data_IF_350627886411
#
_entry.id   IF_350627886411
#
_cell.length_a   1.000
_cell.length_b   1.000
_cell.length_c   1.000
_cell.angle_alpha   90.00
_cell.angle_beta   90.00
_cell.angle_gamma   90.00
#
_symmetry.space_group_name_H-M   'P 1'
#
loop_
_entity.id
_entity.type
_entity.pdbx_description
1 polymer ?
#
# COMPACT_ATOMS: atom_id res chain seq x y z
N UNK A 1 13.13 -11.92 17.48
CA UNK A 1 13.18 -10.40 17.47
C UNK A 1 11.85 -10.00 16.20
N UNK A 2 11.62 -10.44 15.09
CA UNK A 2 10.37 -10.41 14.07
C UNK A 2 9.27 -10.23 14.81
N UNK A 3 8.96 -11.65 15.45
CA UNK A 3 7.35 -11.41 16.33
C UNK A 3 7.52 -10.55 17.44
N UNK A 4 8.29 -10.31 17.67
CA UNK A 4 8.51 -9.13 19.14
C UNK A 4 8.17 -7.93 18.66
N UNK A 5 8.84 -7.47 17.48
CA UNK A 5 8.32 -6.21 16.36
C UNK A 5 7.24 -6.28 16.19
N UNK A 6 6.40 -7.21 15.54
CA UNK A 6 5.21 -7.34 15.33
C UNK A 6 4.21 -7.39 16.60
N UNK A 7 4.76 -7.89 17.32
CA UNK A 7 3.55 -7.61 18.64
C UNK A 7 3.47 -6.45 19.45
N UNK A 8 4.75 -5.70 19.52
CA UNK A 8 4.82 -4.40 19.45
C UNK A 8 4.70 -3.49 18.82
N UNK A 9 4.34 -3.94 17.10
CA UNK A 9 3.08 -2.57 16.77
C UNK A 9 1.59 -3.04 16.90
N UNK A 10 1.26 -4.31 16.99
CA UNK A 10 -0.06 -4.54 17.43
C UNK A 10 -0.68 -4.50 18.61
N UNK A 11 0.28 -3.98 20.05
CA UNK A 11 0.36 -3.28 20.80
C UNK A 11 -0.03 -1.31 20.95
N UNK A 12 0.29 -1.31 19.37
CA UNK A 12 0.26 0.43 19.34
C UNK A 12 -0.88 0.19 18.77
N UNK A 13 -1.55 -0.46 18.13
CA UNK A 13 -3.06 0.00 17.55
C UNK A 13 -3.77 0.60 18.08
N UNK A 14 -3.82 0.84 19.25
CA UNK A 14 -4.65 1.89 19.94
C UNK A 14 -4.35 2.98 19.99
N UNK A 15 -3.38 3.94 19.40
CA UNK A 15 -2.38 5.21 19.53
C UNK A 15 -3.43 5.78 19.09
N UNK A 16 -3.80 7.10 19.46
CA UNK A 16 -4.30 8.06 18.34
C UNK A 16 -4.16 8.55 17.18
N UNK A 17 -2.87 8.44 17.01
CA UNK A 17 -1.96 8.90 15.38
C UNK A 17 -2.01 7.11 14.81
N UNK A 18 -2.19 6.39 15.24
CA UNK A 18 -2.61 4.87 14.49
C UNK A 18 -3.96 5.04 13.77
N UNK A 19 -4.97 5.46 14.70
CA UNK A 19 -6.06 5.93 14.23
C UNK A 19 -6.46 6.74 13.60
N UNK A 20 -6.04 7.69 13.57
CA UNK A 20 -5.91 9.23 13.19
C UNK A 20 -5.44 9.20 11.00
N UNK A 21 -4.53 8.41 11.41
CA UNK A 21 -3.62 7.83 9.99
C UNK A 21 -4.59 6.82 9.43
N UNK A 22 -5.54 5.72 10.35
CA UNK A 22 -6.34 4.77 9.42
C UNK A 22 -7.52 5.42 9.14
N UNK A 23 -8.40 6.32 9.91
CA UNK A 23 -9.36 7.40 9.28
C UNK A 23 -9.21 8.35 8.32
N UNK A 24 -7.78 8.72 8.37
CA UNK A 24 -7.78 9.96 7.11
C UNK A 24 -7.26 8.68 5.95
N UNK A 25 -6.92 7.50 5.91
CA UNK A 25 -6.48 6.84 4.71
C UNK A 25 -8.52 6.38 4.09
N UNK A 26 -9.22 6.09 5.03
CA UNK A 26 -10.25 5.72 4.72
C UNK A 26 -10.79 6.94 4.00
N UNK A 27 -10.94 7.93 4.80
CA UNK A 27 -12.15 9.53 4.46
C UNK A 27 -11.36 9.77 2.69
N UNK A 28 -9.61 9.27 2.62
CA UNK A 28 -9.58 10.07 1.56
C UNK A 28 -9.57 8.68 0.37
N UNK A 29 -9.97 7.50 0.64
CA UNK A 29 -10.17 6.97 -0.08
C UNK A 29 -11.58 6.98 -0.62
N UNK A 30 -12.62 7.24 0.34
CA UNK A 30 -13.67 7.81 -0.13
C UNK A 30 -14.17 8.48 -1.51
N UNK A 31 -12.94 9.68 -0.45
CA UNK A 31 -13.02 10.99 -1.19
C UNK A 31 -12.48 11.11 -2.69
N UNK A 32 -11.41 10.32 -2.98
CA UNK A 32 -10.86 9.96 -4.41
C UNK A 32 -11.82 9.51 -5.24
N UNK A 33 -12.34 8.09 -4.66
CA UNK A 33 -13.96 7.49 -5.55
C UNK A 33 -14.74 8.41 -6.16
N UNK A 34 -15.59 9.30 -5.19
CA UNK A 34 -16.18 10.21 -5.28
C UNK A 34 -15.86 11.01 -6.48
N UNK A 35 -15.18 11.97 -6.08
CA UNK A 35 -14.22 12.55 -6.90
C UNK A 35 -14.02 12.06 -8.53
N UNK A 36 -12.93 11.02 -8.63
CA UNK A 36 -13.05 10.05 -9.90
C UNK A 36 -14.44 9.70 -10.49
N UNK A 37 -15.64 9.04 -9.78
CA UNK A 37 -16.87 9.30 -9.99
C UNK A 37 -17.27 10.12 -10.78
N UNK A 38 -17.01 11.46 -9.87
CA UNK A 38 -17.80 12.49 -10.34
C UNK A 38 -17.34 12.80 -11.75
N UNK A 39 -15.65 13.44 -11.81
CA UNK A 39 -15.12 13.52 -12.67
C UNK A 39 -15.58 13.04 -14.41
N UNK A 40 -15.55 11.35 -14.03
CA UNK A 40 -15.98 10.52 -14.80
C UNK A 40 -17.10 10.98 -15.76
N UNK A 41 -18.39 11.33 -14.52
CA UNK A 41 -19.55 11.28 -15.17
C UNK A 41 -19.50 12.91 -15.66
N UNK A 42 -18.73 13.81 -15.54
CA UNK A 42 -18.93 14.81 -15.85
C UNK A 42 -18.46 14.85 -17.14
N UNK A 43 -17.10 14.23 -17.66
CA UNK A 43 -16.33 13.76 -18.97
C UNK A 43 -16.93 13.33 -19.89
N UNK A 44 -17.48 12.17 -19.42
CA UNK A 44 -18.64 11.66 -20.21
C UNK A 44 -19.75 12.53 -20.86
N UNK A 45 -20.47 13.27 -19.97
CA UNK A 45 -21.57 14.17 -19.89
C UNK A 45 -20.83 15.47 -21.21
N UNK A 46 -19.54 15.74 -20.56
CA UNK A 46 -19.20 16.54 -21.70
C UNK A 46 -18.52 16.43 -23.30
N UNK A 47 -18.40 14.58 -23.06
CA UNK A 47 -18.21 14.10 -24.59
C UNK A 47 -19.43 13.59 -25.24
N UNK A 48 -20.30 13.32 -24.74
CA UNK A 48 -21.89 13.04 -25.59
C UNK A 48 -22.80 13.56 -25.28
N UNK A 49 -22.96 15.22 -24.93
CA UNK A 49 -24.13 16.04 -25.11
C UNK A 49 -24.73 15.68 -23.87
N UNK A 50 -25.91 16.22 -24.07
CA UNK A 50 -27.37 15.70 -23.09
C UNK A 50 -28.16 14.74 -23.46
N UNK A 51 -27.99 14.78 -24.78
CA UNK A 51 -28.54 13.08 -25.23
C UNK A 51 -28.04 11.81 -26.41
N UNK A 52 -27.64 10.87 -26.32
CA UNK A 52 -27.46 10.13 -27.11
C UNK A 52 -28.07 9.04 -27.33
N UNK A 53 -28.90 8.86 -28.19
CA UNK A 53 -29.59 7.73 -28.62
C UNK A 53 -29.03 6.50 -28.98
N UNK A 54 -29.03 5.83 -28.46
CA UNK A 54 -27.82 4.37 -28.85
C UNK A 54 -28.72 3.86 -30.13
N UNK A 55 -28.29 3.38 -30.69
CA UNK A 55 -29.29 2.12 -31.80
C UNK A 55 -29.76 1.27 -31.50
N UNK A 56 -29.72 0.74 -30.17
CA UNK A 56 -30.00 -0.71 -29.75
C UNK A 56 -29.99 -0.88 -28.68
N UNK A 57 -30.43 0.56 -28.05
CA UNK A 57 -30.71 0.52 -26.27
C UNK A 57 -32.35 1.44 -26.02
N UNK A 58 -32.52 2.26 -27.10
CA UNK A 58 -33.12 3.38 -27.16
C UNK A 58 -32.98 4.81 -26.56
N UNK A 59 -33.94 5.55 -25.79
CA UNK A 59 -33.60 6.99 -24.95
C UNK A 59 -32.96 6.61 -23.77
N UNK A 60 -31.62 6.91 -23.54
CA UNK A 60 -31.01 6.47 -22.50
C UNK A 60 -31.25 8.00 -21.31
N UNK A 61 -31.75 8.00 -20.37
CA UNK A 61 -31.79 9.14 -19.42
C UNK A 61 -30.75 8.84 -18.43
N UNK A 62 -29.82 9.19 -18.48
CA UNK A 62 -28.43 8.76 -17.88
C UNK A 62 -28.76 8.79 -16.11
N UNK A 63 -29.01 9.93 -15.91
CA UNK A 63 -29.59 9.84 -14.06
C UNK A 63 -30.83 8.39 -14.18
N UNK A 64 -30.94 7.84 -15.02
CA UNK A 64 -31.71 6.42 -14.90
C UNK A 64 -30.83 5.24 -14.54
N UNK A 65 -30.12 5.44 -15.36
CA UNK A 65 -29.21 4.33 -15.89
C UNK A 65 -27.82 4.33 -14.67
N UNK A 66 -27.51 5.08 -13.86
CA UNK A 66 -26.98 4.89 -12.13
C UNK A 66 -27.15 3.44 -11.67
N UNK A 67 -28.07 2.75 -12.03
CA UNK A 67 -28.58 1.59 -12.07
C UNK A 67 -28.19 0.19 -13.38
N UNK A 68 -27.88 0.69 -13.95
CA UNK A 68 -27.65 0.03 -15.26
C UNK A 68 -26.16 -0.80 -15.50
N UNK A 69 -26.24 -1.69 -15.92
CA UNK A 69 -24.88 -3.23 -15.68
C UNK A 69 -23.92 -2.77 -16.26
N UNK A 70 -23.71 -1.87 -17.13
CA UNK A 70 -22.44 -0.95 -17.67
C UNK A 70 -21.97 0.05 -16.41
N UNK A 71 -22.66 0.58 -15.75
CA UNK A 71 -22.07 1.66 -14.73
C UNK A 71 -22.01 0.58 -13.05
N UNK A 72 -21.87 -0.49 -13.55
CA UNK A 72 -21.81 -1.73 -12.46
C UNK A 72 -20.03 -1.78 -13.16
N UNK A 73 -19.98 -2.12 -14.10
CA UNK A 73 -18.15 -2.99 -14.51
C UNK A 73 -17.18 -1.10 -14.61
N UNK A 74 -17.92 -0.28 -14.92
CA UNK A 74 -17.27 1.32 -15.02
C UNK A 74 -16.56 1.19 -13.30
N UNK A 75 -17.50 1.24 -12.40
CA UNK A 75 -17.22 1.21 -11.04
C UNK A 75 -16.33 0.18 -10.67
N UNK A 76 -16.26 -1.18 -11.12
CA UNK A 76 -15.54 -2.05 -11.31
C UNK A 76 -14.17 -1.84 -11.22
N UNK A 77 -13.88 -1.68 -12.83
CA UNK A 77 -12.57 -0.90 -12.99
C UNK A 77 -12.39 0.10 -12.35
N UNK A 78 -13.05 1.04 -12.40
CA UNK A 78 -12.24 2.28 -11.91
C UNK A 78 -11.88 2.11 -10.17
N UNK A 79 -12.52 1.21 -9.58
CA UNK A 79 -12.07 0.77 -7.89
C UNK A 79 -10.90 0.41 -8.00
N UNK A 80 -10.63 -0.64 -9.26
CA UNK A 80 -9.28 -1.29 -9.35
C UNK A 80 -8.62 -0.38 -9.97
N UNK A 81 -8.56 0.54 -10.69
CA UNK A 81 -7.39 1.17 -11.15
C UNK A 81 -7.10 2.21 -10.03
N UNK A 82 -8.80 3.16 -9.40
CA UNK A 82 -8.05 3.91 -8.44
C UNK A 82 -7.21 3.21 -6.79
N UNK A 83 -7.33 2.03 -6.67
CA UNK A 83 -6.36 1.08 -6.05
C UNK A 83 -5.41 1.58 -5.94
N UNK A 84 -4.11 1.80 -7.20
CA UNK A 84 -3.16 2.01 -7.00
C UNK A 84 -2.89 3.54 -6.88
N UNK A 85 -2.99 4.20 -7.23
CA UNK A 85 -2.85 5.76 -6.56
C UNK A 85 -3.28 5.90 -5.20
N UNK A 86 -4.34 5.76 -4.82
CA UNK A 86 -4.68 5.29 -3.04
C UNK A 86 -3.60 4.69 -2.69
N UNK A 87 -3.41 3.37 -2.79
CA UNK A 87 -2.54 3.08 -1.83
C UNK A 87 -1.58 3.78 -1.72
N UNK A 88 -0.58 4.29 -3.43
CA UNK A 88 0.72 4.87 -3.07
C UNK A 88 0.93 5.98 -2.45
N UNK A 89 -0.40 6.91 -2.14
CA UNK A 89 -0.47 8.18 -1.42
C UNK A 89 -0.78 8.07 -0.03
N UNK A 90 -1.39 6.77 0.59
CA UNK A 90 -1.43 6.30 1.31
C UNK A 90 -0.42 5.72 2.28
N UNK A 91 0.39 4.94 1.28
CA UNK A 91 1.83 4.39 1.98
C UNK A 91 2.82 5.75 2.19
N UNK A 92 3.00 6.49 1.51
CA UNK A 92 3.87 7.74 1.39
C UNK A 92 3.91 8.47 2.75
N UNK A 93 2.09 9.03 2.67
CA UNK A 93 2.18 10.05 3.69
C UNK A 93 2.02 9.34 5.29
N UNK A 94 1.04 8.20 4.87
CA UNK A 94 0.94 7.66 6.56
C UNK A 94 1.93 6.58 7.22
N UNK A 95 3.29 6.31 5.86
CA UNK A 95 3.89 5.71 6.77
C UNK A 95 4.95 6.47 7.99
N UNK A 96 4.85 8.18 7.13
CA UNK A 96 6.40 8.97 7.84
C UNK A 96 5.59 8.90 9.27
N UNK A 97 4.04 9.43 9.58
CA UNK A 97 3.73 9.52 10.48
C UNK A 97 3.96 8.14 11.40
N UNK A 98 3.31 6.89 11.02
CA UNK A 98 3.07 5.67 11.48
C UNK A 98 4.72 5.62 12.50
N UNK A 99 5.48 5.62 11.37
CA UNK A 99 7.20 5.41 11.95
C UNK A 99 7.43 6.68 13.05
N UNK A 100 7.22 7.70 12.96
CA UNK A 100 7.40 8.90 13.70
C UNK A 100 6.45 8.06 15.18
N UNK A 101 5.62 8.26 15.20
CA UNK A 101 4.69 7.83 16.08
C UNK A 101 5.38 6.36 16.95
N UNK A 102 5.86 5.54 16.31
CA UNK A 102 6.51 4.40 16.53
C UNK A 102 7.91 4.84 17.26
N UNK A 103 8.92 5.67 17.02
CA UNK A 103 10.01 5.89 17.07
C UNK A 103 10.09 7.50 18.70
N UNK A 104 8.78 8.07 18.41
CA UNK A 104 8.50 9.31 19.54
C UNK A 104 8.13 7.92 20.87
N UNK A 105 7.64 7.25 21.03
CA UNK A 105 7.28 6.11 21.90
C UNK A 105 7.95 5.27 22.41
N UNK A 106 8.71 4.92 21.80
CA UNK A 106 9.73 3.31 21.82
C UNK A 106 11.60 3.94 21.88
N UNK A 107 11.78 4.66 20.95
CA UNK A 107 13.01 5.29 20.75
C UNK A 107 13.13 6.57 21.00
N UNK A 108 13.08 7.22 21.96
CA UNK A 108 12.87 8.75 22.26
C UNK A 108 13.96 9.77 21.99
N UNK A 109 15.52 9.03 22.17
CA UNK A 109 16.17 9.36 21.93
C UNK A 109 17.04 9.64 21.12
N UNK A 110 16.55 9.52 19.57
CA UNK A 110 16.89 9.38 18.48
C UNK A 110 16.74 11.10 17.58
N UNK A 111 17.75 11.41 16.90
CA UNK A 111 17.39 13.19 16.34
C UNK A 111 16.79 12.68 15.03
N UNK A 112 16.19 14.00 15.44
CA UNK A 112 14.92 14.45 13.83
C UNK A 112 15.30 13.58 12.89
N UNK A 113 14.19 13.11 12.21
CA UNK A 113 14.06 12.05 11.45
C UNK A 113 14.53 13.32 9.78
N UNK A 114 15.16 12.25 8.88
CA UNK A 114 15.23 13.54 7.19
C UNK A 114 13.75 13.28 6.94
N UNK A 115 13.25 14.15 6.39
CA UNK A 115 12.36 14.24 5.05
C UNK A 115 12.81 13.69 3.84
N UNK A 116 12.17 12.87 3.21
CA UNK A 116 12.91 12.66 2.31
C UNK A 116 11.78 13.60 0.66
N UNK A 117 13.05 14.14 -0.05
CA UNK A 117 12.47 14.94 -0.70
C UNK A 117 11.47 14.02 -1.73
N UNK A 118 10.63 14.70 -2.58
CA UNK A 118 9.29 14.59 -3.38
C UNK A 118 10.00 14.00 -4.59
N UNK A 119 10.70 14.27 -4.93
CA UNK A 119 11.19 13.83 -6.46
C UNK A 119 12.41 12.33 -6.27
N UNK A 120 12.63 12.43 -5.33
CA UNK A 120 13.06 10.91 -4.56
C UNK A 120 12.19 9.81 -4.74
N UNK A 121 10.75 10.42 -3.78
CA UNK A 121 10.17 9.58 -3.70
C UNK A 121 9.08 9.09 -4.58
N UNK A 122 8.71 10.07 -5.82
CA UNK A 122 8.29 9.33 -7.11
C UNK A 122 9.33 8.52 -8.11
N UNK A 123 10.82 8.45 -7.81
CA UNK A 123 11.62 7.30 -8.01
C UNK A 123 11.40 5.65 -8.15
N UNK A 124 11.41 6.07 -6.47
CA UNK A 124 11.20 5.01 -5.52
C UNK A 124 10.10 4.47 -6.09
N UNK A 125 8.57 5.15 -6.17
CA UNK A 125 7.43 5.23 -6.49
C UNK A 125 7.34 3.95 -8.03
N UNK A 126 8.22 4.37 -9.23
CA UNK A 126 8.60 3.82 -10.66
C UNK A 126 9.14 2.48 -10.46
N UNK A 127 10.25 2.52 -9.25
CA UNK A 127 11.39 1.37 -9.68
C UNK A 127 10.51 0.37 -8.87
N UNK A 128 9.68 0.74 -7.70
CA UNK A 128 8.76 -0.65 -7.06
C UNK A 128 7.75 -1.12 -8.31
N UNK A 129 6.82 -0.08 -8.83
CA UNK A 129 5.84 -0.39 -9.56
C UNK A 129 6.79 -1.31 -10.93
N UNK A 130 8.08 -1.33 -11.44
CA UNK A 130 8.55 -2.25 -12.28
C UNK A 130 8.96 -3.51 -11.63
N UNK A 131 9.35 -3.71 -10.22
CA UNK A 131 9.26 -4.92 -9.11
C UNK A 131 8.59 -5.65 -9.08
N UNK A 132 6.93 -4.93 -8.53
CA UNK A 132 5.77 -5.59 -8.67
C UNK A 132 5.00 -6.17 -10.09
N UNK A 133 5.70 -5.25 -11.08
CA UNK A 133 5.08 -5.91 -12.50
C UNK A 133 6.03 -7.32 -12.94
N UNK A 134 7.16 -7.46 -12.18
CA UNK A 134 7.72 -8.52 -12.82
C UNK A 134 7.68 -9.53 -12.09
N UNK A 135 7.29 -9.16 -11.35
CA UNK A 135 7.04 -10.37 -9.52
C UNK A 135 5.77 -10.98 -10.26
N UNK A 136 4.92 -10.25 -10.15
CA UNK A 136 3.55 -10.40 -10.39
C UNK A 136 3.24 -11.70 -11.74
N UNK A 137 3.83 -10.90 -13.12
CA UNK A 137 4.08 -11.72 -14.20
C UNK A 137 4.80 -13.26 -13.87
N UNK A 138 6.19 -12.98 -12.91
CA UNK A 138 6.26 -14.04 -12.48
C UNK A 138 5.91 -15.25 -11.58
N UNK A 139 4.92 -14.69 -10.29
CA UNK A 139 3.86 -15.06 -9.84
C UNK A 139 2.56 -16.37 -11.08
N UNK A 140 2.37 -15.47 -11.98
CA UNK A 140 1.67 -15.65 -12.80
C UNK A 140 2.42 -16.83 -13.56
N UNK A 141 3.43 -17.23 -14.08
CA UNK A 141 4.13 -18.22 -14.66
C UNK A 141 3.89 -19.47 -13.63
N UNK A 142 4.73 -19.11 -12.31
CA UNK A 142 4.70 -20.14 -11.26
C UNK A 142 3.33 -20.67 -10.84
N UNK A 143 2.03 -20.07 -10.67
CA UNK A 143 0.55 -20.77 -10.29
C UNK A 143 0.26 -21.74 -11.64
N UNK A 144 0.52 -21.39 -12.91
CA UNK A 144 0.37 -22.16 -13.96
C UNK A 144 1.18 -23.57 -13.65
N UNK A 145 2.29 -23.65 -13.45
CA UNK A 145 3.22 -24.59 -13.37
C UNK A 145 3.17 -25.56 -11.90
N UNK A 146 2.80 -24.56 -11.03
CA UNK A 146 3.10 -25.95 -9.46
C UNK A 146 1.45 -24.81 -8.83
N UNK A 147 0.50 -24.99 -8.98
CA UNK A 147 -0.86 -24.96 -8.66
C UNK A 147 -0.78 -25.12 -7.20
N UNK A 148 -0.40 -26.34 -6.84
CA UNK A 148 -0.54 -26.91 -5.07
C UNK A 148 0.34 -25.92 -4.78
N UNK A 149 1.62 -25.77 -4.69
CA UNK A 149 1.99 -24.49 -4.23
C UNK A 149 1.73 -23.11 -4.17
N UNK A 150 0.96 -22.72 -4.67
CA UNK A 150 -0.06 -21.30 -4.85
C UNK A 150 0.11 -20.83 -3.79
N UNK A 151 -0.64 -21.52 -2.87
CA UNK A 151 -0.20 -20.45 -1.61
C UNK A 151 0.96 -19.79 -0.70
N UNK A 152 2.33 -20.90 -0.99
CA UNK A 152 3.54 -20.59 -0.59
C UNK A 152 3.84 -19.78 -1.56
N UNK A 153 3.90 -19.35 -2.91
CA UNK A 153 4.07 -18.51 -3.95
C UNK A 153 4.03 -16.96 -3.26
N UNK A 154 2.49 -17.27 -2.99
CA UNK A 154 1.74 -15.94 -2.55
C UNK A 154 2.68 -15.33 -1.59
N UNK A 155 2.02 -16.21 -0.64
CA UNK A 155 3.14 -15.88 0.61
C UNK A 155 4.44 -15.28 0.58
N UNK A 156 5.34 -16.22 0.06
CA UNK A 156 6.40 -15.77 -0.71
C UNK A 156 6.92 -14.52 -1.33
N UNK A 157 6.32 -14.24 -2.43
CA UNK A 157 6.05 -13.18 -3.05
C UNK A 157 5.74 -12.22 -2.42
N UNK A 158 4.43 -11.67 -1.86
CA UNK A 158 4.51 -10.35 -1.30
C UNK A 158 4.73 -10.17 0.26
N UNK A 159 5.90 -11.78 0.89
CA UNK A 159 6.58 -11.08 2.12
C UNK A 159 7.25 -10.50 1.51
N UNK A 160 8.40 -10.90 0.21
CA UNK A 160 9.43 -10.37 -0.61
C UNK A 160 8.93 -8.77 -0.68
N UNK A 161 8.09 -8.51 -1.14
CA UNK A 161 7.69 -7.02 -1.98
C UNK A 161 7.53 -6.23 -0.68
N UNK A 162 6.62 -6.83 0.31
CA UNK A 162 6.15 -5.84 1.23
C UNK A 162 7.66 -5.73 2.58
N UNK A 163 8.46 -6.73 2.61
CA UNK A 163 9.36 -6.45 3.67
C UNK A 163 10.38 -5.53 3.06
N UNK A 164 10.52 -5.44 1.48
CA UNK A 164 11.61 -5.09 0.68
C UNK A 164 11.15 -3.08 0.87
N UNK A 165 9.59 -3.31 0.76
CA UNK A 165 9.39 -1.67 0.68
C UNK A 165 9.38 -1.06 1.85
N UNK A 166 8.30 -1.48 2.92
CA UNK A 166 8.66 -1.10 4.32
C UNK A 166 9.97 -1.05 4.55
N UNK A 167 10.95 -1.88 4.84
CA UNK A 167 12.14 -1.59 5.24
C UNK A 167 12.51 -0.49 4.69
N UNK A 168 12.93 -0.25 3.33
CA UNK A 168 13.48 0.58 2.67
C UNK A 168 12.69 1.96 3.07
N UNK A 169 11.47 2.24 2.99
CA UNK A 169 11.01 3.42 3.06
C UNK A 169 11.66 4.16 4.66
N UNK A 170 11.53 2.73 5.49
CA UNK A 170 11.81 3.30 7.19
C UNK A 170 13.48 3.42 6.76
N UNK A 171 14.27 3.20 6.20
CA UNK A 171 15.69 3.04 6.21
C UNK A 171 16.45 4.43 5.65
N UNK A 172 15.73 4.73 4.46
CA UNK A 172 15.85 6.01 4.01
C UNK A 172 15.43 6.96 5.05
N UNK A 173 14.78 6.84 5.46
CA UNK A 173 14.18 8.70 6.81
C UNK A 173 15.35 8.19 7.73
N UNK A 174 16.01 6.87 8.37
CA UNK A 174 17.36 7.35 9.09
C UNK A 174 18.57 7.36 8.50
N UNK A 175 18.68 6.52 7.26
CA UNK A 175 20.54 6.60 6.63
C UNK A 175 20.79 7.15 4.88
N UNK A 176 19.25 7.35 4.38
CA UNK A 176 19.66 7.30 3.29
C UNK A 176 19.58 6.49 2.50
N UNK A 177 19.39 6.66 1.14
CA UNK A 177 19.08 5.81 0.23
C UNK A 177 20.32 4.79 -0.13
N UNK A 178 21.50 4.83 -0.18
CA UNK A 178 22.85 4.16 -0.32
C UNK A 178 22.64 3.55 0.69
N UNK A 179 23.35 3.47 1.76
CA UNK A 179 22.77 2.92 3.22
C UNK A 179 21.53 2.09 3.22
N UNK A 180 20.33 2.38 2.69
CA UNK A 180 19.24 1.89 3.34
C UNK A 180 19.46 0.18 2.15
N UNK A 181 20.14 0.78 0.93
CA UNK A 181 20.02 -0.17 0.22
C UNK A 181 21.11 -1.62 0.70
N UNK A 182 22.34 -1.00 0.93
CA UNK A 182 23.32 -2.18 1.45
C UNK A 182 22.88 -2.99 3.20
N UNK A 183 22.13 -2.18 4.09
CA UNK A 183 21.52 -2.85 4.81
C UNK A 183 20.52 -3.74 4.53
N UNK A 184 19.33 -3.40 3.60
CA UNK A 184 18.85 -4.20 2.70
C UNK A 184 18.83 -5.70 2.68
N UNK A 185 20.53 -5.46 1.69
CA UNK A 185 21.03 -6.31 1.09
C UNK A 185 21.76 -8.02 2.42
N UNK A 186 22.01 -6.74 3.52
CA UNK A 186 22.78 -7.35 4.64
C UNK A 186 21.96 -8.11 5.37
N UNK A 187 20.27 -7.47 5.31
CA UNK A 187 20.09 -8.64 6.14
C UNK A 187 18.18 -8.76 5.57
N UNK A 188 18.75 -9.13 4.21
CA UNK A 188 17.59 -9.56 3.07
C UNK A 188 16.96 -10.82 3.51
N UNK A 189 17.45 -11.80 4.32
CA UNK A 189 16.32 -12.99 4.86
C UNK A 189 15.44 -12.53 6.16
N UNK A 190 15.66 -11.78 6.82
CA UNK A 190 15.60 -10.82 8.57
C UNK A 190 14.19 -10.76 7.98
N UNK A 191 14.26 -9.43 6.75
CA UNK A 191 13.50 -8.37 5.99
C UNK A 191 12.16 -9.18 5.28
N UNK A 192 12.90 -10.44 4.45
CA UNK A 192 12.00 -11.10 3.70
C UNK A 192 11.21 -11.81 4.73
N UNK A 193 11.52 -12.64 5.69
CA UNK A 193 10.54 -13.42 6.76
C UNK A 193 10.02 -12.75 7.30
N UNK A 194 10.07 -11.61 8.13
CA UNK A 194 9.03 -10.19 8.61
C UNK A 194 8.01 -9.90 7.35
N UNK A 195 8.22 -10.00 6.15
CA UNK A 195 7.47 -9.56 5.14
C UNK A 195 6.65 -10.65 4.98
N UNK A 196 6.79 -11.87 5.04
CA UNK A 196 5.98 -13.21 4.67
C UNK A 196 4.99 -13.05 6.11
N UNK A 197 5.49 -13.07 7.36
CA UNK A 197 4.29 -12.53 8.57
C UNK A 197 3.87 -11.45 8.47
N UNK A 198 4.09 -10.41 7.97
CA UNK A 198 3.39 -9.19 7.39
C UNK A 198 2.26 -9.46 6.10
N UNK A 199 2.61 -10.29 5.52
CA UNK A 199 1.81 -11.11 4.30
C UNK A 199 0.43 -12.57 4.59
N UNK A 200 0.74 -12.72 5.82
CA UNK A 200 -0.24 -13.85 6.30
C UNK A 200 -1.53 -12.84 6.40
N UNK A 201 -1.52 -11.54 7.00
CA UNK A 201 -3.23 -11.16 7.16
C UNK A 201 -3.60 -10.22 6.17
N UNK A 202 -3.15 -10.57 4.88
CA UNK A 202 -3.48 -10.18 3.92
C UNK A 202 -4.75 -10.70 3.39
N UNK A 203 -4.79 -12.00 3.60
CA UNK A 203 -6.03 -13.22 3.32
C UNK A 203 -7.24 -12.51 3.93
N UNK A 204 -6.86 -11.92 4.72
CA UNK A 204 -7.97 -11.64 5.52
C UNK A 204 -8.43 -10.10 4.80
N UNK A 205 -9.65 -9.88 4.48
CA UNK A 205 -10.16 -8.80 3.67
C UNK A 205 -10.22 -7.32 4.15
N UNK A 206 -10.67 -7.68 5.46
CA UNK A 206 -10.54 -6.36 6.60
C UNK A 206 -9.71 -6.34 7.33
N UNK A 207 -8.52 -7.01 7.59
CA UNK A 207 -7.57 -7.46 8.00
C UNK A 207 -6.47 -6.01 7.29
N UNK A 208 -6.64 -6.15 5.76
CA UNK A 208 -5.60 -5.65 5.42
C UNK A 208 -6.02 -3.76 5.31
N UNK A 209 -6.70 -3.48 5.36
CA UNK A 209 -6.79 -1.87 6.06
C UNK A 209 -5.70 -1.26 6.37
N UNK A 210 -5.63 -2.41 7.55
CA UNK A 210 -4.51 -2.41 8.77
C UNK A 210 -3.04 -2.80 9.01
N UNK A 211 -3.00 -3.46 7.71
CA UNK A 211 -1.56 -3.54 7.08
C UNK A 211 -0.84 -2.47 6.95
N UNK A 212 -0.70 -1.25 6.42
CA UNK A 212 -0.04 -0.30 5.83
C UNK A 212 0.58 0.19 7.18
N UNK A 213 -0.40 0.38 8.46
CA UNK A 213 -0.17 0.82 9.65
C UNK A 213 1.00 0.03 10.21
N UNK A 214 0.43 -1.38 10.10
CA UNK A 214 1.46 -2.85 10.82
C UNK A 214 2.52 -2.79 10.17
N UNK A 215 2.89 -2.40 8.92
CA UNK A 215 4.06 -3.12 8.25
C UNK A 215 4.70 -1.69 8.38
N UNK A 216 4.68 -0.73 8.75
CA UNK A 216 5.21 1.01 8.65
C UNK A 216 5.85 0.59 10.43
N UNK A 217 5.12 0.18 11.36
CA UNK A 217 5.42 -0.01 12.34
C UNK A 217 6.34 -1.28 12.59
N UNK A 218 5.85 -2.34 12.45
CA UNK A 218 7.04 -3.66 12.29
C UNK A 218 8.23 -3.45 12.17
N UNK A 219 8.29 -3.10 10.63
CA UNK A 219 9.49 -2.31 9.75
C UNK A 219 10.30 -1.58 10.61
N UNK A 220 9.65 -0.32 11.22
CA UNK A 220 10.38 0.55 11.79
C UNK A 220 10.55 0.02 13.47
N UNK A 221 10.13 -1.26 14.09
CA UNK A 221 11.00 -1.63 14.98
C UNK A 221 11.79 -2.82 14.58
N UNK A 222 11.75 -3.55 13.74
CA UNK A 222 12.58 -4.01 12.86
C UNK A 222 14.32 -3.28 12.44
N UNK A 223 14.00 -2.27 12.07
CA UNK A 223 15.09 -1.22 11.26
C UNK A 223 15.80 -1.09 12.54
N UNK A 224 15.50 -0.64 13.80
CA UNK A 224 16.05 -0.23 14.99
C UNK A 224 16.91 -1.29 15.49
N UNK A 225 16.87 -2.47 15.74
CA UNK A 225 17.05 -3.59 16.36
C UNK A 225 18.20 -3.93 15.05
N UNK A 226 18.32 -4.38 14.06
CA UNK A 226 19.24 -4.41 13.09
C UNK A 226 20.55 -3.56 12.80
N UNK A 227 19.77 -2.28 13.69
CA UNK A 227 21.08 -1.04 13.31
C UNK A 227 21.74 -0.82 14.87
N UNK A 228 21.41 -1.65 16.02
CA UNK A 228 21.35 -1.67 17.57
C UNK A 228 20.95 -0.72 18.08
N UNK A 229 20.42 0.09 17.66
CA UNK A 229 19.47 0.95 18.55
C UNK A 229 18.04 0.76 19.96
N UNK A 230 18.04 -0.80 19.92
CA UNK A 230 16.85 -0.90 20.20
C UNK A 230 17.10 -1.74 21.77
#
# INVERSE_FOLDING_TARGET
>A
MIFTSFFKAVGQLGDPRFRKVLFLGIGLTFALLIATYAGLLALIEWLTGETTTLPVVGEVTWVGDLLSFGSFFLMLILSAFLMVPVASAITSMFLDEVAQAVEDRHYPRLPPANRTPFGEAVKDTINFLGIIIAANLLAFVLYVFFTPAAPFIFYAMNGYLLGMEYFTLVAIRRVGRQKAKEQRRRHLTTIWLAGILMALPLSIPLVNLIIPILGAATFTHIYHRLSGNA
#
